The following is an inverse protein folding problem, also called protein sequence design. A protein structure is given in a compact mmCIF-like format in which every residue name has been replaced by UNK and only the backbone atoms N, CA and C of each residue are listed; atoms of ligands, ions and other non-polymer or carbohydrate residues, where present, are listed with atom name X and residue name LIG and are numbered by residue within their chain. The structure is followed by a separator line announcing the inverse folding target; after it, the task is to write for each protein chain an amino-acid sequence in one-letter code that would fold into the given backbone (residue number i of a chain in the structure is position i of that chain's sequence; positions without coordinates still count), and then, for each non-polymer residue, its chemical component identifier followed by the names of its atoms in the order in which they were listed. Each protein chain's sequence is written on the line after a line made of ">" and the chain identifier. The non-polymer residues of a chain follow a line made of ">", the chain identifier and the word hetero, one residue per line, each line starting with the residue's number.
data_IF_009204790891
#
_entry.id   IF_009204790891
#
_cell.length_a   1.000
_cell.length_b   1.000
_cell.length_c   1.000
_cell.angle_alpha   90.00
_cell.angle_beta   90.00
_cell.angle_gamma   90.00
#
_symmetry.space_group_name_H-M   'P 1'
#
loop_
_entity.id
_entity.type
_entity.pdbx_description
1 polymer ?
#
# COMPACT_ATOMS: atom_id res chain seq x y z
N UNK A 1 -12.73 -3.21 -16.89
CA UNK A 1 -13.33 -3.19 -15.58
C UNK A 1 -13.22 -2.35 -14.68
N UNK A 2 -14.62 -2.02 -13.84
CA UNK A 2 -14.51 -1.22 -13.13
C UNK A 2 -13.79 -1.18 -11.94
N UNK A 3 -12.94 -1.09 -10.94
CA UNK A 3 -12.27 -1.22 -9.74
C UNK A 3 -13.04 -0.26 -8.69
N UNK A 4 -13.99 0.24 -9.22
CA UNK A 4 -14.52 1.39 -7.98
C UNK A 4 -13.54 2.47 -8.26
N UNK A 5 -14.41 3.54 -7.44
CA UNK A 5 -13.90 4.99 -7.52
C UNK A 5 -13.25 5.57 -6.62
N UNK A 6 -13.00 4.82 -5.82
CA UNK A 6 -12.56 4.54 -4.13
C UNK A 6 -13.03 5.67 -3.26
N UNK A 7 -14.51 5.37 -3.32
CA UNK A 7 -15.03 5.94 -2.01
C UNK A 7 -15.99 5.03 -1.23
N UNK A 8 -16.48 5.40 -0.10
CA UNK A 8 -17.06 4.68 1.36
C UNK A 8 -17.68 4.11 -0.09
N UNK A 9 -18.92 4.20 -0.48
CA UNK A 9 -20.00 3.70 -1.22
C UNK A 9 -19.70 3.06 -2.47
N UNK A 10 -18.71 3.31 -3.27
CA UNK A 10 -18.04 2.36 -3.75
C UNK A 10 -16.47 2.06 -4.10
N UNK A 11 -16.12 1.65 -3.02
CA UNK A 11 -15.28 1.39 -3.12
C UNK A 11 -13.67 0.69 -3.99
N UNK A 12 -12.29 0.40 -3.88
CA UNK A 12 -11.36 -0.07 -5.00
C UNK A 12 -11.70 -1.18 -4.73
N UNK A 13 -11.63 -2.14 -5.70
CA UNK A 13 -11.83 -3.79 -5.11
C UNK A 13 -10.29 -4.21 -5.69
N UNK A 14 -9.48 -4.83 -4.40
CA UNK A 14 -8.79 -5.15 -5.39
C UNK A 14 -7.71 -6.87 -4.78
N UNK A 15 -6.85 -7.16 -5.13
CA UNK A 15 -6.43 -8.23 -5.36
C UNK A 15 -5.12 -7.98 -4.41
N UNK A 16 -4.36 -9.28 -3.84
CA UNK A 16 -3.06 -8.88 -3.82
C UNK A 16 -2.01 -9.13 -4.26
N UNK A 17 -0.73 -9.14 -4.78
CA UNK A 17 0.26 -9.01 -6.01
C UNK A 17 0.12 -10.74 -6.43
N UNK A 18 0.05 -12.11 -5.28
CA UNK A 18 -0.34 -13.52 -5.96
C UNK A 18 -1.46 -13.81 -6.57
N UNK A 19 -3.06 -13.01 -6.30
CA UNK A 19 -3.69 -13.02 -7.00
C UNK A 19 -4.44 -13.58 -5.42
N UNK A 20 -4.42 -14.29 -4.48
CA UNK A 20 -4.62 -15.40 -3.81
C UNK A 20 -5.65 -14.71 -2.85
N UNK A 21 -6.26 -13.45 -2.12
CA UNK A 21 -6.75 -12.93 -1.80
C UNK A 21 -7.64 -11.66 -2.09
N UNK A 22 -8.59 -11.33 -1.97
CA UNK A 22 -9.44 -10.00 -2.21
C UNK A 22 -9.30 -9.04 -0.81
N UNK A 23 -9.43 -7.64 -1.00
CA UNK A 23 -9.64 -6.45 0.04
C UNK A 23 -10.27 -5.62 -1.17
N UNK A 24 -10.77 -4.08 -0.36
CA UNK A 24 -11.01 -3.09 -0.70
C UNK A 24 -10.09 -2.01 -0.16
N UNK A 25 -9.84 -0.64 -0.85
CA UNK A 25 -9.42 0.45 -0.01
C UNK A 25 -10.65 1.59 -0.67
N UNK A 26 -10.61 2.53 0.40
CA UNK A 26 -11.52 3.90 0.21
C UNK A 26 -10.91 5.06 0.46
N UNK A 27 -10.93 6.42 -0.05
CA UNK A 27 -10.51 7.35 0.86
C UNK A 27 -11.73 8.16 1.86
N UNK A 28 -10.89 8.30 3.19
CA UNK A 28 -11.84 8.90 3.82
C UNK A 28 -11.06 10.45 4.32
N UNK A 29 -11.50 11.66 3.35
CA UNK A 29 -10.88 12.78 2.83
C UNK A 29 -10.98 13.97 4.49
N UNK A 30 -12.35 12.74 5.06
CA UNK A 30 -12.55 14.06 6.39
C UNK A 30 -12.11 13.81 7.64
N UNK A 31 -11.11 12.59 7.45
CA UNK A 31 -10.27 12.23 8.41
C UNK A 31 -9.28 13.09 9.04
N UNK A 32 -8.73 12.88 10.13
CA UNK A 32 -7.55 13.67 10.16
C UNK A 32 -6.47 12.84 10.94
N UNK A 33 -5.53 13.12 10.11
CA UNK A 33 -5.07 13.20 8.83
C UNK A 33 -5.67 12.18 7.89
N UNK A 34 -6.37 12.83 6.54
CA UNK A 34 -6.70 11.97 5.74
C UNK A 34 -6.23 10.71 5.73
N UNK A 35 -7.41 9.98 5.12
CA UNK A 35 -7.07 8.17 5.55
C UNK A 35 -7.64 7.51 4.32
N UNK A 36 -6.12 6.50 3.90
CA UNK A 36 -7.06 5.08 3.19
C UNK A 36 -6.97 4.25 3.80
N UNK A 37 -8.42 3.83 3.60
CA UNK A 37 -8.85 3.29 4.92
C UNK A 37 -8.73 1.51 3.92
N UNK A 38 -8.67 0.57 4.26
CA UNK A 38 -8.04 -0.68 3.65
C UNK A 38 -8.67 -1.98 4.52
N UNK A 39 -9.67 -2.13 3.73
CA UNK A 39 -10.58 -3.26 4.79
C UNK A 39 -10.12 -5.11 4.16
N UNK A 40 -10.11 -5.84 5.08
CA UNK A 40 -9.29 -6.90 4.90
C UNK A 40 -10.06 -7.92 5.64
N UNK A 41 -11.12 -8.06 5.09
CA UNK A 41 -12.01 -9.59 5.93
C UNK A 41 -12.56 -8.22 7.08
N UNK A 42 -12.65 -8.88 7.81
CA UNK A 42 -13.16 -7.92 9.04
C UNK A 42 -12.03 -7.45 9.84
N UNK A 43 -10.98 -7.19 9.26
CA UNK A 43 -9.94 -6.37 9.41
C UNK A 43 -9.94 -5.48 8.74
N UNK A 44 -9.94 -3.56 9.51
CA UNK A 44 -9.77 -2.38 9.07
C UNK A 44 -8.40 -1.97 9.53
N UNK A 45 -7.55 -2.12 8.12
CA UNK A 45 -6.66 -0.85 8.33
C UNK A 45 -6.42 0.44 8.06
N UNK A 46 -5.98 1.81 8.58
CA UNK A 46 -5.95 2.73 7.92
C UNK A 46 -4.44 3.09 7.86
N UNK A 47 -4.20 3.96 6.73
CA UNK A 47 -3.10 4.60 6.34
C UNK A 47 -3.27 6.14 5.83
N UNK A 48 -2.38 6.55 6.28
CA UNK A 48 -2.14 7.89 5.63
C UNK A 48 -2.69 7.98 3.91
N UNK A 49 -3.56 8.83 4.22
CA UNK A 49 -4.25 9.00 2.24
C UNK A 49 -3.27 9.69 1.56
N UNK A 50 -2.17 10.12 2.06
CA UNK A 50 -0.69 10.95 0.98
C UNK A 50 0.32 9.70 0.47
N UNK A 51 -0.24 8.39 1.70
CA UNK A 51 0.80 7.32 0.65
C UNK A 51 1.11 7.00 -0.51
N UNK A 52 -0.06 6.83 -1.32
CA UNK A 52 -0.30 7.24 -2.54
C UNK A 52 0.08 7.57 -3.42
N UNK A 53 0.26 9.14 -3.49
CA UNK A 53 1.26 9.86 -4.37
C UNK A 53 2.93 9.75 -3.59
N UNK A 54 2.96 9.85 -2.01
CA UNK A 54 4.57 9.47 -1.76
C UNK A 54 5.27 8.38 -2.01
N UNK A 55 4.60 7.03 -2.26
CA UNK A 55 4.94 6.00 -2.23
C UNK A 55 5.25 5.80 -4.33
N UNK A 56 4.27 6.90 -4.66
CA UNK A 56 4.42 6.86 -6.53
C UNK A 56 5.87 7.08 -6.72
N UNK A 57 5.94 8.35 -5.73
CA UNK A 57 7.37 9.45 -6.02
C UNK A 57 8.47 8.65 -5.64
N UNK A 58 8.56 8.06 -4.53
CA UNK A 58 9.83 7.40 -4.03
C UNK A 58 9.95 6.03 -5.20
N UNK A 59 9.16 5.89 -6.13
CA UNK A 59 9.04 4.02 -6.81
C UNK A 59 9.85 4.59 -8.32
N UNK A 60 9.22 6.29 -8.86
CA UNK A 60 9.77 7.36 -9.56
C UNK A 60 11.42 7.40 -9.50
N UNK A 61 12.07 7.78 -8.41
CA UNK A 61 13.48 7.77 -7.88
C UNK A 61 13.60 6.74 -7.73
N UNK A 62 12.91 5.83 -7.74
CA UNK A 62 14.12 4.60 -7.19
C UNK A 62 14.51 3.77 -8.99
N UNK A 63 13.32 4.22 -10.09
CA UNK A 63 13.82 3.92 -11.45
C UNK A 63 13.77 2.70 -12.02
N UNK A 64 13.44 1.59 -10.69
CA UNK A 64 13.30 0.08 -11.33
C UNK A 64 12.48 -0.85 -10.30
N UNK A 65 12.46 -1.94 -10.35
CA UNK A 65 11.84 -2.81 -9.70
C UNK A 65 12.30 -3.07 -8.31
N UNK A 66 11.43 -2.55 -7.22
CA UNK A 66 11.39 -2.63 -6.01
C UNK A 66 10.88 -3.66 -4.83
N UNK A 67 11.85 -4.31 -4.49
CA UNK A 67 10.84 -5.66 -3.62
C UNK A 67 9.72 -5.29 -2.55
N UNK A 68 8.27 -6.60 -2.37
CA UNK A 68 7.72 -5.34 -1.92
C UNK A 68 7.67 -5.56 0.29
N UNK A 69 8.36 -6.84 0.13
CA UNK A 69 8.61 -6.75 1.04
C UNK A 69 7.90 -7.13 2.61
N UNK A 70 6.49 -7.27 2.04
CA UNK A 70 5.40 -7.35 3.13
C UNK A 70 5.29 -7.92 4.60
N UNK A 71 5.38 -7.36 5.51
CA UNK A 71 5.78 -8.07 6.86
C UNK A 71 4.30 -7.15 7.81
N UNK A 72 4.06 -8.31 8.69
CA UNK A 72 3.35 -7.45 9.67
C UNK A 72 4.42 -6.39 10.69
N UNK A 73 3.76 -6.08 11.41
CA UNK A 73 3.98 -4.72 12.15
C UNK A 73 4.96 -5.28 13.27
N UNK A 74 5.09 -6.55 13.97
CA UNK A 74 5.52 -7.17 14.79
C UNK A 74 7.26 -7.52 14.16
N UNK A 75 7.42 -7.79 12.84
CA UNK A 75 8.27 -8.48 11.95
C UNK A 75 9.42 -7.53 11.25
N UNK A 76 10.20 -7.34 11.70
CA UNK A 76 11.23 -6.40 10.69
C UNK A 76 11.07 -6.59 8.97
N UNK A 77 11.12 -5.16 8.65
CA UNK A 77 11.07 -5.20 7.17
C UNK A 77 12.54 -5.08 6.85
N UNK A 78 12.91 -5.89 5.40
CA UNK A 78 13.62 -6.42 4.91
C UNK A 78 14.25 -5.07 4.10
N UNK A 79 15.55 -4.49 4.21
CA UNK A 79 15.67 -3.36 3.78
C UNK A 79 15.72 -2.90 2.42
N UNK A 80 15.57 -2.12 1.81
CA UNK A 80 15.35 -1.59 0.23
C UNK A 80 14.19 -2.56 -0.31
N UNK A 81 13.02 -2.60 0.60
CA UNK A 81 11.39 -3.30 -0.01
C UNK A 81 10.80 -1.51 0.55
N UNK A 82 9.73 -1.96 -0.43
CA UNK A 82 8.55 -1.20 -0.50
C UNK A 82 8.15 -0.89 1.54
N UNK A 83 7.86 -2.01 2.24
CA UNK A 83 7.68 -2.18 3.57
C UNK A 83 8.55 -1.39 4.22
N UNK A 84 9.91 -1.82 3.86
CA UNK A 84 10.76 -1.01 5.07
C UNK A 84 10.72 0.73 4.90
N UNK A 85 10.49 1.13 3.65
CA UNK A 85 9.89 2.27 3.08
C UNK A 85 9.07 2.74 3.92
N UNK A 86 7.49 2.21 4.20
CA UNK A 86 6.58 2.70 4.80
C UNK A 86 6.63 2.54 6.05
N UNK A 87 7.86 2.25 6.27
CA UNK A 87 7.43 2.51 8.22
C UNK A 87 9.31 3.41 8.39
N UNK A 88 9.79 3.94 7.59
CA UNK A 88 11.32 4.59 7.74
C UNK A 88 10.92 5.80 8.38
N UNK A 89 12.06 6.16 9.01
CA UNK A 89 12.20 7.80 9.66
C UNK A 89 12.66 8.41 8.21
N UNK A 90 13.07 7.64 7.22
CA UNK A 90 13.50 8.85 5.93
C UNK A 90 12.64 8.98 5.14
N UNK A 91 11.29 8.09 5.18
CA UNK A 91 10.11 8.94 4.56
C UNK A 91 9.06 10.14 4.70
N UNK A 92 8.68 10.27 3.67
CA UNK A 92 7.98 11.40 4.12
C UNK A 92 7.42 12.25 5.32
N UNK A 93 6.88 11.40 5.89
CA UNK A 93 6.09 11.52 7.05
C UNK A 93 6.69 11.22 7.93
N UNK A 94 8.23 10.82 7.74
CA UNK A 94 9.36 10.57 9.21
C UNK A 94 8.36 9.06 9.62
N UNK A 95 8.21 8.32 8.96
CA UNK A 95 7.89 6.71 9.96
C UNK A 95 6.78 6.20 9.48
N UNK A 96 6.10 5.22 10.02
CA UNK A 96 4.91 4.49 9.72
C UNK A 96 3.70 5.42 8.97
N UNK A 97 3.61 4.89 8.19
CA UNK A 97 2.27 5.46 7.51
C UNK A 97 0.52 4.82 8.10
N UNK A 98 0.63 3.60 8.55
CA UNK A 98 -0.33 3.26 9.36
C UNK A 98 -0.32 3.95 10.63
N UNK A 99 -1.86 3.92 10.76
CA UNK A 99 -2.47 5.53 11.75
C UNK A 99 -2.67 4.39 12.95
N UNK A 100 -2.95 3.27 13.20
CA UNK A 100 -3.73 1.92 14.09
C UNK A 100 -2.05 1.15 14.90
N UNK A 101 -1.91 1.77 15.84
CA UNK A 101 -1.06 0.97 16.30
C UNK A 101 -1.38 -0.83 16.49
N UNK A 102 -0.47 -1.77 16.55
CA UNK A 102 -0.64 -3.01 15.94
C UNK A 102 -1.19 -3.27 14.52
N UNK A 103 -2.10 -2.63 13.66
CA UNK A 103 -2.11 -2.52 12.27
C UNK A 103 -1.65 -1.88 11.38
N UNK A 104 -0.34 -1.25 11.71
CA UNK A 104 0.31 -0.33 11.22
C UNK A 104 1.24 -1.14 9.91
N UNK A 105 1.56 -2.33 9.84
CA UNK A 105 2.11 -3.19 9.20
C UNK A 105 1.53 -3.41 7.45
N UNK A 106 2.25 -4.62 6.93
CA UNK A 106 1.53 -4.94 5.19
C UNK A 106 1.35 -3.65 4.43
N UNK A 107 1.71 -3.03 4.83
CA UNK A 107 1.98 -1.60 4.15
C UNK A 107 2.53 -2.12 2.44
N UNK A 108 3.51 -2.85 2.20
CA UNK A 108 3.41 -3.34 1.06
C UNK A 108 2.91 -4.56 0.39
N UNK A 109 2.14 -4.91 0.95
CA UNK A 109 1.25 -6.07 0.84
C UNK A 109 0.14 -5.19 -0.17
N UNK A 110 -0.39 -4.09 0.78
CA UNK A 110 -2.33 -3.30 0.22
C UNK A 110 -2.03 -2.42 -0.65
N UNK A 111 -0.39 -1.39 -0.39
CA UNK A 111 -0.28 -0.35 -1.21
C UNK A 111 -0.32 -0.36 -3.22
N UNK A 112 0.77 -1.41 -3.19
CA UNK A 112 1.28 -1.41 -4.39
C UNK A 112 -0.05 -2.27 -5.72
N UNK A 113 -0.75 -3.17 -5.09
CA UNK A 113 -1.55 -3.45 -6.02
C UNK A 113 -2.65 -2.27 -6.37
N UNK A 114 -2.48 -1.05 -5.46
CA UNK A 114 -4.19 0.14 -5.67
C UNK A 114 -3.05 0.69 -6.68
N UNK A 115 -1.45 1.01 -6.45
CA UNK A 115 -0.89 1.74 -7.30
C UNK A 115 -1.01 1.12 -8.99
N UNK A 116 -1.21 -0.33 -8.94
CA UNK A 116 -1.27 -0.87 -10.45
C UNK A 116 -3.01 -0.44 -11.18
N UNK A 117 -3.58 -0.64 -10.18
CA UNK A 117 -5.23 -0.20 -10.50
C UNK A 117 -5.37 0.63 -11.07
N UNK A 118 -4.86 1.87 -10.55
CA UNK A 118 -4.90 3.48 -11.11
C UNK A 118 -3.95 3.72 -11.45
N UNK A 119 -3.06 2.66 -12.77
CA UNK A 119 -2.35 2.58 -13.84
C UNK A 119 -0.51 3.49 -13.38
N UNK A 120 -0.47 3.67 -12.56
CA UNK A 120 0.82 4.71 -11.98
C UNK A 120 1.81 3.59 -11.41
N UNK A 121 1.81 2.13 -11.74
CA UNK A 121 2.68 1.08 -11.54
C UNK A 121 2.98 0.07 -12.12
N UNK A 122 4.09 -0.44 -12.49
CA UNK A 122 3.70 -1.98 -12.41
C UNK A 122 3.85 -3.05 -11.57
N UNK A 123 3.08 -3.96 -11.65
CA UNK A 123 3.15 -4.79 -10.39
C UNK A 123 3.40 -6.49 -10.67
N UNK A 124 4.57 -7.67 -10.34
CA UNK A 124 4.97 -8.80 -10.78
C UNK A 124 3.55 -9.33 -9.61
N UNK A 125 3.53 -10.35 -10.46
CA UNK A 125 2.28 -11.98 -9.63
C UNK A 125 2.89 -12.86 -9.62
N UNK A 126 3.71 -13.39 -8.89
CA UNK A 126 4.24 -14.07 -9.09
C UNK A 126 3.40 -14.65 -7.96
N UNK A 127 3.76 -16.42 -7.34
CA UNK A 127 3.63 -16.80 -5.47
C UNK A 127 3.88 -16.11 -4.60
N UNK A 128 5.21 -15.82 -4.71
CA UNK A 128 5.61 -14.42 -3.72
C UNK A 128 7.18 -13.94 -4.88
N UNK A 129 7.49 -13.25 -3.62
CA UNK A 129 8.83 -11.70 -4.25
C UNK A 129 8.25 -11.32 -5.00
N UNK A 130 7.30 -10.64 -4.68
CA UNK A 130 7.01 -9.85 -6.07
C UNK A 130 7.16 -8.13 -5.51
N UNK A 131 7.48 -7.91 -7.22
CA UNK A 131 8.23 -6.42 -6.79
C UNK A 131 7.30 -5.46 -7.65
N UNK A 132 7.45 -3.94 -7.77
CA UNK A 132 6.64 -3.47 -8.34
C UNK A 132 7.89 -1.98 -8.97
N UNK A 133 7.24 -1.40 -9.57
CA UNK A 133 7.71 -0.09 -10.06
C UNK A 133 7.25 0.90 -10.77
N UNK A 134 7.00 2.18 -10.79
CA UNK A 134 6.73 3.44 -11.19
C UNK A 134 6.44 3.17 -12.98
N UNK A 135 5.02 3.45 -13.27
CA UNK A 135 4.84 3.86 -14.69
C UNK A 135 5.23 5.11 -15.01
#
# INVERSE_FOLDING_TARGET
>A
MTIGSGTADDPWVLTTAPGTSGYTMHRDVAADPPTLVCQVGATTLRYRLRAIEDLHAWLVEQGDWVPLGAADEKKPAAPGTVEAWGRSRDNPVGGWYGLRAGYRGRFGMYLPPLLEALGRAELTHDARNNRVRAL
#
